data_IF_491202254545
#
_entry.id   IF_491202254545
#
_cell.length_a   1.000
_cell.length_b   1.000
_cell.length_c   1.000
_cell.angle_alpha   90.00
_cell.angle_beta   90.00
_cell.angle_gamma   90.00
#
_symmetry.space_group_name_H-M   'P 1'
#
loop_
_entity.id
_entity.type
_entity.pdbx_description
1 polymer ?
#
# COMPACT_ATOMS: atom_id res chain seq x y z
N UNK A 1 75.05 2.29 8.11
CA UNK A 1 74.40 2.51 7.47
C UNK A 1 73.41 1.72 7.50
N UNK A 2 71.62 2.12 7.63
CA UNK A 2 70.51 1.27 7.98
C UNK A 2 70.33 0.34 6.38
N UNK A 3 69.77 -1.21 6.94
CA UNK A 3 68.73 -1.36 6.48
C UNK A 3 68.35 -3.05 7.20
N UNK A 4 67.29 -3.31 8.04
CA UNK A 4 66.88 -4.27 8.63
C UNK A 4 65.44 -5.11 7.99
N UNK A 5 65.45 -5.69 7.29
CA UNK A 5 64.40 -6.51 7.07
C UNK A 5 64.07 -8.03 7.33
N UNK A 6 63.52 -8.38 8.78
CA UNK A 6 62.84 -9.65 8.30
C UNK A 6 61.80 -10.07 8.25
N UNK A 7 61.28 -10.94 7.72
CA UNK A 7 59.90 -11.10 7.48
C UNK A 7 58.92 -11.54 8.68
N UNK A 8 57.56 -11.31 8.03
CA UNK A 8 56.51 -12.19 8.45
C UNK A 8 55.62 -12.06 7.96
N UNK A 9 54.94 -12.96 7.13
CA UNK A 9 54.00 -14.05 8.46
C UNK A 9 52.84 -14.04 7.69
N UNK A 10 52.00 -15.15 7.20
CA UNK A 10 50.93 -15.34 6.63
C UNK A 10 49.90 -15.13 7.56
N UNK A 11 48.74 -14.32 7.73
CA UNK A 11 47.55 -14.29 8.44
C UNK A 11 46.10 -14.20 7.69
N UNK A 12 45.45 -15.00 7.27
CA UNK A 12 43.96 -14.54 7.28
C UNK A 12 43.46 -13.87 7.89
N UNK A 13 43.09 -12.69 7.70
CA UNK A 13 41.94 -11.69 8.08
C UNK A 13 40.71 -11.94 8.00
N UNK A 14 39.93 -12.51 8.65
CA UNK A 14 38.45 -12.56 7.90
C UNK A 14 38.02 -11.35 8.65
N UNK A 15 37.32 -10.84 7.50
CA UNK A 15 36.30 -9.81 7.19
C UNK A 15 35.04 -9.85 7.73
N UNK A 16 34.94 -10.02 8.99
CA UNK A 16 33.32 -9.52 9.57
C UNK A 16 33.10 -7.63 8.78
N UNK A 17 32.24 -8.57 7.62
CA UNK A 17 31.11 -7.66 6.89
C UNK A 17 30.04 -7.19 8.40
N UNK A 18 29.92 -6.32 9.32
CA UNK A 18 28.93 -6.33 9.53
C UNK A 18 28.17 -4.91 8.67
N UNK A 19 27.15 -5.94 7.98
CA UNK A 19 26.06 -5.27 7.62
C UNK A 19 25.29 -4.51 8.51
N UNK A 20 25.42 -3.02 8.40
CA UNK A 20 24.65 -1.88 9.08
C UNK A 20 23.50 -1.97 8.36
N UNK A 21 22.47 -2.75 8.74
CA UNK A 21 21.00 -2.47 7.83
C UNK A 21 20.62 -0.94 8.20
N UNK A 22 21.25 -0.13 7.21
CA UNK A 22 20.51 1.19 7.33
C UNK A 22 19.09 0.86 6.96
N UNK A 23 18.44 0.97 8.19
CA UNK A 23 16.79 1.17 8.35
C UNK A 23 16.43 2.38 7.56
N UNK A 24 16.33 2.02 5.79
CA UNK A 24 15.31 3.05 5.59
C UNK A 24 14.32 3.25 5.86
N UNK A 25 14.16 4.32 7.15
CA UNK A 25 12.77 4.89 7.65
C UNK A 25 12.47 5.37 6.80
N UNK A 26 10.94 4.98 5.73
CA UNK A 26 10.74 5.86 4.75
C UNK A 26 10.07 7.56 5.30
N UNK A 27 10.75 8.82 4.56
CA UNK A 27 10.00 9.45 4.80
C UNK A 27 8.93 9.66 5.73
N UNK A 28 8.87 10.27 6.38
CA UNK A 28 7.74 10.33 7.40
C UNK A 28 6.29 9.38 7.11
N UNK A 29 6.97 8.25 7.68
CA UNK A 29 5.97 6.80 7.77
C UNK A 29 4.72 7.05 6.59
N UNK A 30 5.00 7.06 5.38
CA UNK A 30 4.30 6.97 4.00
C UNK A 30 5.05 5.80 3.47
N UNK A 31 4.29 4.80 3.03
CA UNK A 31 4.99 3.98 2.10
C UNK A 31 4.03 3.90 0.71
N UNK A 32 4.68 4.37 -0.52
CA UNK A 32 4.31 3.81 -1.55
C UNK A 32 4.42 2.68 -2.04
N UNK A 33 5.31 2.10 -2.01
CA UNK A 33 5.36 0.36 -2.34
C UNK A 33 5.06 -0.42 -1.55
N UNK A 34 4.28 -1.58 -1.51
CA UNK A 34 3.78 -2.19 -0.54
C UNK A 34 5.47 -3.19 0.11
N UNK A 35 6.71 -3.59 -0.64
CA UNK A 35 7.92 -4.42 -0.08
C UNK A 35 8.11 -3.59 1.12
N UNK A 36 8.00 -2.02 0.38
CA UNK A 36 8.82 -1.30 1.53
C UNK A 36 7.94 -1.19 2.76
N UNK A 37 6.68 -1.30 2.36
CA UNK A 37 5.58 -1.12 3.72
C UNK A 37 5.69 -2.18 4.78
N UNK A 38 6.15 -3.15 3.91
CA UNK A 38 6.24 -4.98 4.85
C UNK A 38 7.59 -4.72 5.88
N UNK A 39 8.30 -4.00 5.99
CA UNK A 39 8.88 -3.47 7.21
C UNK A 39 8.33 -2.86 8.15
N UNK A 40 7.16 -2.23 8.29
CA UNK A 40 6.58 -2.47 9.58
C UNK A 40 5.30 -2.98 9.72
N UNK A 41 5.82 -3.99 11.26
CA UNK A 41 5.08 -5.20 11.41
C UNK A 41 3.36 -4.79 11.32
N UNK A 42 2.81 -3.53 11.27
CA UNK A 42 1.33 -3.82 11.50
C UNK A 42 0.58 -3.82 10.15
N UNK A 43 1.89 -3.48 9.43
CA UNK A 43 1.41 -4.23 7.44
C UNK A 43 0.92 -5.43 7.44
N UNK A 44 1.18 -6.02 8.04
CA UNK A 44 0.97 -7.92 7.96
C UNK A 44 -0.43 -7.91 8.53
N UNK A 45 -0.77 -7.35 9.62
CA UNK A 45 -2.00 -7.32 10.46
C UNK A 45 -3.17 -6.58 9.84
N UNK A 46 -3.07 -5.50 9.19
CA UNK A 46 -3.80 -4.32 8.59
C UNK A 46 -4.60 -5.34 7.30
N UNK A 47 -5.66 -5.67 6.78
CA UNK A 47 -6.22 -6.33 5.63
C UNK A 47 -7.66 -6.83 5.79
N UNK A 48 -8.20 -7.32 5.34
CA UNK A 48 -9.67 -7.85 5.39
C UNK A 48 -9.57 -9.31 5.64
N UNK A 49 -10.49 -9.75 6.38
CA UNK A 49 -10.25 -11.08 6.79
C UNK A 49 -12.36 -11.42 6.77
N UNK A 50 -12.63 -12.59 6.99
CA UNK A 50 -13.88 -13.33 7.12
C UNK A 50 -13.99 -14.43 7.14
N UNK A 51 -15.46 -14.95 8.43
CA UNK A 51 -15.23 -16.03 8.24
C UNK A 51 -16.92 -16.43 8.70
N UNK A 52 -17.58 -17.54 8.02
CA UNK A 52 -19.02 -18.09 8.86
C UNK A 52 -19.80 -16.61 8.90
N UNK A 53 -19.67 -16.11 7.59
CA UNK A 53 -20.90 -14.88 7.28
C UNK A 53 -20.22 -13.20 8.21
N UNK A 54 -19.37 -13.45 8.70
CA UNK A 54 -18.68 -12.18 8.89
C UNK A 54 -17.70 -11.65 8.17
N UNK A 55 -17.44 -10.47 8.17
CA UNK A 55 -16.40 -9.71 7.47
C UNK A 55 -15.71 -8.74 8.67
N UNK A 56 -14.28 -8.63 8.38
CA UNK A 56 -13.85 -7.85 9.05
C UNK A 56 -12.71 -6.56 8.85
N UNK A 57 -12.44 -5.59 8.45
CA UNK A 57 -11.63 -4.66 8.23
C UNK A 57 -10.65 -4.34 9.67
N UNK A 58 -9.79 -4.47 9.06
CA UNK A 58 -8.30 -4.36 10.08
C UNK A 58 -7.59 -3.18 9.85
N UNK A 59 -7.35 -1.89 10.03
CA UNK A 59 -6.66 -0.42 9.48
C UNK A 59 -5.78 0.20 10.51
N UNK A 60 -4.25 -0.64 10.00
CA UNK A 60 -2.86 0.15 11.15
C UNK A 60 -3.60 1.14 11.48
N UNK A 61 -3.05 1.90 12.81
CA UNK A 61 -2.83 2.80 12.91
C UNK A 61 -1.87 3.56 13.84
N UNK A 62 -0.90 2.63 13.49
CA UNK A 62 0.47 3.11 13.88
C UNK A 62 0.49 2.48 15.49
N UNK A 63 2.36 2.22 16.15
CA UNK A 63 2.72 1.77 17.12
C UNK A 63 1.67 1.27 17.76
N UNK A 64 1.06 0.00 16.64
CA UNK A 64 0.57 -1.61 17.45
C UNK A 64 -0.64 -1.35 17.44
N UNK A 65 -1.59 0.22 16.89
CA UNK A 65 -2.34 -0.23 17.53
C UNK A 65 -3.80 0.02 15.82
N UNK A 66 -4.56 -0.51 16.11
CA UNK A 66 -5.43 -0.70 14.46
C UNK A 66 -6.93 -0.46 14.97
N UNK A 67 -7.83 0.24 14.29
CA UNK A 67 -8.84 0.40 13.85
C UNK A 67 -9.39 -0.81 13.51
N UNK A 68 -10.69 -1.38 13.61
CA UNK A 68 -11.13 -2.62 13.81
C UNK A 68 -12.87 -2.85 13.33
N UNK A 69 -13.10 -3.05 12.35
CA UNK A 69 -14.25 -2.39 12.04
C UNK A 69 -14.95 -4.32 11.54
N UNK A 70 -16.15 -4.61 12.15
CA UNK A 70 -16.84 -5.91 11.45
C UNK A 70 -17.92 -5.91 11.15
N UNK A 71 -18.49 -6.49 10.18
CA UNK A 71 -19.72 -6.48 9.95
C UNK A 71 -20.65 -8.08 9.40
N UNK A 72 -21.68 -8.23 10.22
CA UNK A 72 -22.61 -9.47 9.76
C UNK A 72 -23.01 -9.27 8.13
N UNK A 73 -23.00 -10.66 8.27
CA UNK A 73 -23.29 -10.96 7.06
C UNK A 73 -22.39 -10.49 5.73
N UNK A 74 -21.12 -10.18 5.83
CA UNK A 74 -19.95 -10.24 4.97
C UNK A 74 -19.77 -9.16 5.27
N UNK A 75 -18.39 -8.64 3.97
CA UNK A 75 -17.97 -7.16 4.00
C UNK A 75 -18.55 -6.42 3.01
N UNK A 76 -18.60 -5.34 2.87
CA UNK A 76 -19.17 -4.56 1.90
C UNK A 76 -18.98 -4.92 0.46
N UNK A 77 -19.58 -4.71 -0.21
CA UNK A 77 -19.72 -5.23 -1.34
C UNK A 77 -19.90 -6.84 -1.36
N UNK A 78 -19.51 -7.48 -0.44
CA UNK A 78 -19.20 -9.00 -0.74
C UNK A 78 -21.12 -9.52 0.44
N UNK A 79 -22.04 -9.79 0.29
CA UNK A 79 -23.09 -9.88 1.51
C UNK A 79 -23.17 -9.35 2.86
N UNK A 80 -22.64 -8.21 2.86
CA UNK A 80 -23.15 -7.21 3.73
C UNK A 80 -24.36 -6.67 3.29
N UNK A 81 -25.66 -6.17 4.17
CA UNK A 81 -26.82 -5.79 3.70
C UNK A 81 -26.34 -4.69 4.25
N UNK A 82 -25.57 -4.13 5.20
CA UNK A 82 -25.91 -2.63 5.67
C UNK A 82 -26.17 -2.80 7.13
N UNK A 83 -26.28 -3.65 8.09
CA UNK A 83 -26.64 -3.82 9.30
C UNK A 83 -25.94 -4.22 9.96
N UNK A 84 -25.64 -4.63 11.55
CA UNK A 84 -24.51 -5.51 12.01
C UNK A 84 -22.84 -5.29 12.69
N UNK A 85 -22.98 -3.77 12.52
CA UNK A 85 -21.90 -3.23 12.07
C UNK A 85 -21.36 -2.43 13.53
N UNK A 86 -20.09 -2.89 13.91
CA UNK A 86 -19.25 -2.61 15.03
C UNK A 86 -18.29 -2.04 14.66
N UNK A 87 -17.35 -0.99 15.64
CA UNK A 87 -16.39 -0.55 14.81
C UNK A 87 -15.50 -0.09 16.54
N UNK A 88 -14.68 -0.24 16.59
CA UNK A 88 -13.41 -0.48 18.00
C UNK A 88 -12.51 -0.21 17.62
N UNK A 89 -11.37 0.18 18.51
CA UNK A 89 -9.64 0.12 18.29
C UNK A 89 -9.36 -0.71 19.22
N UNK A 90 -8.06 -1.81 19.21
CA UNK A 90 -7.58 -2.96 19.57
C UNK A 90 -5.97 -2.58 19.21
N UNK A 91 -5.21 -3.34 20.18
CA UNK A 91 -3.96 -3.18 20.16
C UNK A 91 -3.81 -4.30 19.33
N UNK A 92 -2.56 -4.96 18.74
CA UNK A 92 -1.96 -6.11 18.00
C UNK A 92 -1.94 -7.62 18.43
N UNK A 93 -2.46 -7.45 20.08
CA UNK A 93 -2.31 -8.87 20.80
C UNK A 93 -3.80 -9.01 20.19
N UNK A 94 -4.55 -7.98 20.86
CA UNK A 94 -6.31 -8.32 20.47
C UNK A 94 -6.58 -8.35 19.06
N UNK A 95 -5.99 -8.10 18.38
CA UNK A 95 -6.18 -8.48 16.77
C UNK A 95 -6.16 -9.61 16.30
N UNK A 96 -4.69 -10.29 16.94
CA UNK A 96 -4.40 -11.27 16.83
C UNK A 96 -5.39 -12.72 17.62
N UNK A 97 -5.61 -12.20 19.01
CA UNK A 97 -6.83 -13.18 19.68
C UNK A 97 -8.10 -12.74 18.94
N UNK A 98 -8.60 -11.66 17.91
CA UNK A 98 -9.80 -11.50 17.61
C UNK A 98 -10.17 -12.60 16.51
N UNK A 99 -8.45 -12.48 15.38
CA UNK A 99 -8.50 -13.54 14.36
C UNK A 99 -8.31 -14.91 14.70
N UNK A 100 -8.19 -15.55 15.57
CA UNK A 100 -7.23 -16.63 16.15
C UNK A 100 -9.10 -17.00 16.74
N UNK A 101 -9.82 -16.74 17.50
CA UNK A 101 -11.02 -16.54 18.72
C UNK A 101 -12.10 -16.59 17.39
N UNK A 102 -12.27 -16.20 16.23
CA UNK A 102 -13.28 -16.28 15.56
C UNK A 102 -13.11 -16.50 14.23
N UNK A 103 -11.88 -17.67 14.03
CA UNK A 103 -10.65 -18.55 12.84
C UNK A 103 -11.19 -17.59 11.92
N UNK A 104 -10.81 -16.21 11.44
CA UNK A 104 -10.58 -15.33 10.28
C UNK A 104 -9.44 -15.52 9.50
N UNK A 105 -10.27 -15.17 8.17
CA UNK A 105 -9.28 -15.85 7.20
C UNK A 105 -9.18 -14.61 6.73
N UNK A 106 -7.74 -14.36 6.18
CA UNK A 106 -7.28 -12.59 5.98
C UNK A 106 -7.11 -12.95 4.31
N UNK A 107 -7.96 -12.34 3.29
CA UNK A 107 -8.42 -12.39 2.06
C UNK A 107 -7.62 -11.25 1.47
N UNK A 108 -7.84 -11.45 0.11
CA UNK A 108 -6.80 -10.35 -0.60
C UNK A 108 -7.76 -10.18 -1.94
N UNK A 109 -8.67 -8.58 -2.02
CA UNK A 109 -9.44 -8.52 -3.49
C UNK A 109 -8.87 -8.51 -4.26
N UNK A 110 -9.17 -8.63 -6.26
CA UNK A 110 -8.50 -8.16 -6.55
C UNK A 110 -9.67 -8.07 -8.04
N UNK A 111 -9.91 -6.93 -8.36
CA UNK A 111 -10.33 -6.43 -9.39
C UNK A 111 -10.41 -7.57 -10.57
N UNK A 112 -11.93 -7.70 -11.01
CA UNK A 112 -11.35 -8.38 -12.55
C UNK A 112 -10.98 -7.82 -13.44
N UNK A 113 -10.98 -6.32 -13.45
CA UNK A 113 -10.51 -5.97 -14.97
C UNK A 113 -9.17 -5.22 -14.31
N UNK A 114 -8.47 -5.72 -13.50
CA UNK A 114 -6.96 -5.29 -13.32
C UNK A 114 -6.03 -5.59 -14.26
N UNK A 115 -5.33 -4.18 -14.93
CA UNK A 115 -4.47 -4.67 -15.86
C UNK A 115 -5.76 -4.94 -17.39
N UNK A 116 -6.55 -4.61 -17.42
CA UNK A 116 -7.22 -4.75 -18.73
C UNK A 116 -7.12 -3.98 -19.55
N UNK A 117 -6.92 -4.35 -20.69
CA UNK A 117 -6.20 -4.60 -22.07
C UNK A 117 -7.17 -3.11 -22.72
N UNK A 118 -7.14 -1.52 -22.66
CA UNK A 118 -7.99 -0.78 -23.56
C UNK A 118 -8.37 -1.41 -24.83
N UNK A 119 -9.80 -1.39 -24.42
CA UNK A 119 -10.66 -1.79 -25.88
C UNK A 119 -10.06 -1.13 -27.09
N UNK A 120 -10.39 -1.42 -27.75
CA UNK A 120 -9.99 -0.98 -29.69
C UNK A 120 -10.91 0.33 -29.69
N UNK A 121 -10.37 1.61 -29.97
CA UNK A 121 -10.32 2.50 -30.07
C UNK A 121 -10.48 3.32 -29.02
N UNK A 122 -9.89 3.19 -27.70
CA UNK A 122 -10.05 3.58 -26.75
C UNK A 122 -9.05 4.48 -26.95
N UNK A 123 -9.04 5.91 -26.17
CA UNK A 123 -7.90 6.80 -25.72
C UNK A 123 -7.04 6.32 -24.76
N UNK A 124 -6.10 5.83 -25.02
CA UNK A 124 -4.84 5.40 -23.89
C UNK A 124 -4.35 7.00 -22.84
N UNK A 125 -4.69 7.01 -21.87
CA UNK A 125 -4.48 8.77 -21.15
C UNK A 125 -3.04 8.10 -20.49
N UNK A 126 -2.29 6.95 -19.95
CA UNK A 126 -1.52 6.49 -19.18
C UNK A 126 -1.46 5.10 -19.25
N UNK A 127 0.08 4.23 -19.88
CA UNK A 127 0.00 3.15 -19.62
C UNK A 127 1.36 2.96 -19.25
N UNK A 128 2.41 3.69 -18.02
CA UNK A 128 3.40 3.54 -17.48
C UNK A 128 4.22 3.94 -18.39
N UNK A 129 4.03 4.67 -19.43
CA UNK A 129 5.44 5.08 -20.08
C UNK A 129 5.07 6.42 -20.63
N UNK A 130 3.87 6.96 -21.08
CA UNK A 130 3.43 7.93 -21.39
C UNK A 130 2.38 9.20 -21.00
N UNK A 131 2.30 10.37 -20.62
CA UNK A 131 2.16 11.11 -19.77
C UNK A 131 1.18 12.28 -20.39
N UNK A 132 1.38 12.23 -21.26
CA UNK A 132 1.77 13.81 -22.94
C UNK A 132 0.34 14.10 -22.59
N UNK A 133 -0.52 13.38 -22.50
CA UNK A 133 -2.11 13.88 -22.36
C UNK A 133 -2.52 14.42 -20.95
N UNK A 134 -1.90 14.45 -19.91
CA UNK A 134 -1.61 14.80 -18.60
C UNK A 134 -0.91 16.24 -18.80
N UNK A 135 -1.79 17.63 -17.88
CA UNK A 135 -1.01 18.35 -17.71
C UNK A 135 0.03 18.42 -16.13
N UNK A 136 1.08 19.24 -16.49
CA UNK A 136 2.19 19.30 -15.55
C UNK A 136 2.62 17.04 -14.82
N UNK A 137 2.10 16.60 -16.05
CA UNK A 137 2.33 14.97 -14.88
C UNK A 137 3.64 14.72 -14.37
N UNK A 138 3.68 14.11 -13.22
CA UNK A 138 4.74 13.72 -12.33
C UNK A 138 5.25 12.40 -12.43
N UNK A 139 6.04 11.51 -12.88
CA UNK A 139 6.26 9.90 -12.23
C UNK A 139 6.96 9.93 -11.19
N UNK A 140 6.66 8.89 -10.71
CA UNK A 140 7.72 7.96 -9.85
C UNK A 140 8.68 7.27 -10.56
N UNK A 141 9.51 7.35 -9.88
CA UNK A 141 11.10 6.25 -10.21
C UNK A 141 10.43 4.98 -10.92
N UNK A 142 9.31 4.03 -9.99
CA UNK A 142 8.92 3.10 -11.11
C UNK A 142 7.76 3.58 -11.91
N UNK A 143 7.94 4.22 -12.34
CA UNK A 143 6.51 4.80 -13.39
C UNK A 143 5.36 4.98 -13.19
N UNK A 144 4.95 5.11 -11.93
CA UNK A 144 3.75 5.28 -11.97
C UNK A 144 3.24 7.05 -11.63
N UNK A 145 2.18 7.46 -12.42
CA UNK A 145 1.72 8.46 -12.50
C UNK A 145 1.48 9.33 -10.80
N UNK A 146 1.57 10.59 -10.49
CA UNK A 146 1.41 11.06 -9.55
C UNK A 146 -0.27 11.67 -9.24
N UNK A 147 -0.69 11.76 -8.66
CA UNK A 147 -1.88 12.07 -8.30
C UNK A 147 -1.83 13.68 -8.31
N UNK A 148 -2.69 14.69 -8.84
CA UNK A 148 -2.58 16.28 -8.84
C UNK A 148 -2.47 16.88 -9.74
N UNK A 149 -2.63 16.13 -11.00
CA UNK A 149 -2.72 16.56 -12.68
C UNK A 149 -4.08 16.69 -13.59
N UNK A 150 -4.26 16.71 -14.17
CA UNK A 150 -5.67 16.92 -15.05
C UNK A 150 -5.48 16.48 -16.69
N UNK A 151 -6.29 16.15 -17.15
CA UNK A 151 -6.19 16.03 -18.75
C UNK A 151 -5.73 16.83 -19.54
N UNK A 152 -5.02 17.27 -20.70
CA UNK A 152 -5.18 18.49 -21.73
C UNK A 152 -6.43 18.67 -22.12
N UNK A 153 -7.41 17.72 -22.37
CA UNK A 153 -8.10 17.55 -23.08
C UNK A 153 -9.36 17.76 -22.65
N UNK A 154 -10.86 18.32 -22.62
CA UNK A 154 -11.61 17.81 -22.07
C UNK A 154 -12.51 16.71 -22.49
N UNK A 155 -13.05 16.00 -21.69
CA UNK A 155 -14.08 15.10 -22.57
C UNK A 155 -15.51 14.77 -22.16
N UNK A 156 -16.28 14.92 -22.82
CA UNK A 156 -17.60 14.63 -23.03
C UNK A 156 -18.46 13.18 -21.98
N UNK A 157 -19.12 12.60 -23.09
CA UNK A 157 -19.32 11.54 -22.71
C UNK A 157 -18.35 10.41 -22.84
N UNK A 158 -17.85 9.58 -21.89
CA UNK A 158 -16.81 8.41 -21.69
C UNK A 158 -17.39 7.03 -20.73
N UNK A 159 -16.56 6.22 -21.13
CA UNK A 159 -16.45 5.23 -19.56
C UNK A 159 -14.67 5.15 -19.51
N UNK A 160 -14.93 5.88 -18.56
CA UNK A 160 -13.60 5.52 -17.56
C UNK A 160 -13.03 4.36 -17.06
N UNK A 161 -11.69 3.95 -17.58
CA UNK A 161 -11.53 2.62 -16.67
C UNK A 161 -10.20 3.25 -15.99
N UNK A 162 -9.54 2.79 -14.54
CA UNK A 162 -8.41 3.79 -13.93
C UNK A 162 -8.22 2.53 -13.15
N UNK A 163 -6.71 2.58 -12.81
CA UNK A 163 -6.29 1.78 -11.31
C UNK A 163 -5.28 2.90 -11.07
N UNK A 164 -5.64 2.43 -9.29
CA UNK A 164 -4.95 3.38 -8.41
C UNK A 164 -4.63 2.39 -7.27
N UNK A 165 -3.38 3.18 -6.07
CA UNK A 165 -2.56 2.44 -5.70
C UNK A 165 -2.80 3.58 -4.49
N UNK A 166 -3.05 3.25 -3.53
CA UNK A 166 -3.25 4.08 -1.68
C UNK A 166 -1.86 4.09 -1.18
N UNK A 167 -1.33 4.73 -0.95
CA UNK A 167 -0.17 4.69 0.15
C UNK A 167 -0.54 4.23 1.47
N UNK A 168 0.22 3.41 2.07
CA UNK A 168 0.29 3.29 3.31
C UNK A 168 0.54 4.03 4.23
N UNK A 169 -0.33 4.83 5.28
CA UNK A 169 0.01 5.66 6.11
C UNK A 169 -0.39 5.37 7.11
N UNK A 170 0.12 4.45 7.61
CA UNK A 170 -0.72 4.08 9.51
C UNK A 170 -0.45 5.31 10.51
N UNK A 171 0.65 6.39 10.59
CA UNK A 171 -0.09 7.42 11.03
C UNK A 171 -0.24 8.28 11.08
N UNK A 172 -1.24 8.48 9.71
CA UNK A 172 -1.83 9.69 8.71
C UNK A 172 -3.41 9.44 9.09
N UNK A 173 -4.65 10.32 9.42
CA UNK A 173 -5.87 10.24 9.76
C UNK A 173 -6.59 11.05 8.59
N UNK A 174 -7.93 10.70 8.75
CA UNK A 174 -9.20 11.11 8.00
C UNK A 174 -8.33 11.36 6.64
N UNK A 175 -8.23 12.76 6.11
CA UNK A 175 -8.03 13.29 4.75
C UNK A 175 -6.38 13.25 4.73
N UNK A 176 -5.62 12.90 5.33
CA UNK A 176 -4.20 12.61 5.14
C UNK A 176 -3.35 11.56 4.92
N UNK A 177 -5.14 10.61 4.89
CA UNK A 177 -4.79 8.88 4.95
C UNK A 177 -4.28 8.51 3.44
N UNK A 178 -4.02 9.41 2.46
CA UNK A 178 -3.88 9.18 1.32
C UNK A 178 -5.25 9.48 0.67
N UNK A 179 -5.61 10.71 0.60
CA UNK A 179 -7.37 11.26 0.19
C UNK A 179 -6.68 11.32 -1.53
N UNK A 180 -7.41 11.30 -2.50
CA UNK A 180 -7.18 11.28 -3.91
C UNK A 180 -9.12 11.41 -4.25
N UNK A 181 -9.06 11.22 -5.51
CA UNK A 181 -10.29 11.36 -6.18
C UNK A 181 -9.90 11.58 -7.97
N UNK A 182 -10.94 11.37 -8.52
CA UNK A 182 -11.15 11.67 -10.09
C UNK A 182 -12.19 12.37 -10.53
N UNK A 183 -12.02 13.66 -10.46
CA UNK A 183 -13.01 15.11 -10.82
C UNK A 183 -13.69 14.82 -11.88
N UNK A 184 -14.62 14.52 -12.72
CA UNK A 184 -14.93 14.65 -13.93
C UNK A 184 -15.70 15.41 -14.39
N UNK A 185 -15.16 16.22 -15.24
CA UNK A 185 -15.71 17.72 -16.18
C UNK A 185 -15.40 18.89 -15.54
N UNK A 186 -14.49 18.53 -14.37
CA UNK A 186 -14.33 19.68 -13.88
C UNK A 186 -15.82 20.48 -13.30
N UNK A 187 -17.00 20.47 -13.20
CA UNK A 187 -18.07 20.67 -13.00
C UNK A 187 -18.54 20.91 -11.96
#
# INVERSE_FOLDING_TARGET
MSWMGKGFGNGAGCLLACLWMTTCLAQDGTYADPAAAAADPDFAIQGEYVADGRGVQVAALGDGKFHVVTFAGGLPGAGWDGTGRDEFEEDAAGVQALINDLKLKRIERSSPTLGAKPPKGAIVLFDGKNADLFKDAKLTEDGLLLAGTETVHPYADFRLHAEFRIPYKPMARGQGRGNSGFYLQSR
#
